data_IF_558422719212
#
_entry.id   IF_558422719212
#
_cell.length_a   1.000
_cell.length_b   1.000
_cell.length_c   1.000
_cell.angle_alpha   90.00
_cell.angle_beta   90.00
_cell.angle_gamma   90.00
#
_symmetry.space_group_name_H-M   'P 1'
#
loop_
_entity.id
_entity.type
_entity.pdbx_description
1 polymer ?
#
# COMPACT_ATOMS: atom_id res chain seq x y z
N UNK A 1 -6.33 -8.75 28.37
CA UNK A 1 -7.61 -8.48 28.29
C UNK A 1 -8.41 -8.93 27.20
N UNK A 2 -7.75 -9.13 26.16
CA UNK A 2 -7.90 -9.82 24.85
C UNK A 2 -8.23 -11.31 25.04
N UNK A 3 -7.33 -11.47 26.07
CA UNK A 3 -7.13 -13.27 26.23
C UNK A 3 -8.97 -13.88 26.12
N UNK A 4 -10.01 -13.08 27.20
CA UNK A 4 -11.32 -13.27 27.75
C UNK A 4 -12.38 -13.56 26.36
N UNK A 5 -11.95 -12.80 24.82
CA UNK A 5 -12.65 -12.50 23.39
C UNK A 5 -12.55 -13.44 22.66
N UNK A 6 -10.99 -14.15 22.88
CA UNK A 6 -10.16 -15.09 21.89
C UNK A 6 -11.40 -15.78 20.81
N UNK A 7 -12.10 -16.26 21.94
CA UNK A 7 -13.24 -17.34 21.34
C UNK A 7 -14.55 -16.91 21.79
N UNK A 8 -15.48 -15.82 21.74
CA UNK A 8 -16.32 -14.93 22.43
C UNK A 8 -17.13 -15.18 20.84
N UNK A 9 -18.26 -15.59 21.26
CA UNK A 9 -19.50 -15.57 20.50
C UNK A 9 -19.61 -14.19 19.26
N UNK A 10 -19.58 -13.05 20.72
CA UNK A 10 -18.96 -11.62 20.10
C UNK A 10 -18.26 -11.23 19.06
N UNK A 11 -16.85 -11.47 19.43
CA UNK A 11 -15.88 -11.51 18.67
C UNK A 11 -15.78 -12.05 17.13
N UNK A 12 -16.78 -13.09 17.13
CA UNK A 12 -16.52 -14.24 15.89
C UNK A 12 -17.81 -13.49 14.80
N UNK A 13 -18.82 -12.89 15.29
CA UNK A 13 -19.92 -12.32 14.80
C UNK A 13 -19.04 -10.61 14.30
N UNK A 14 -18.56 -9.95 15.18
CA UNK A 14 -17.43 -9.14 14.48
C UNK A 14 -16.55 -9.07 13.42
N UNK A 15 -15.93 -10.27 13.80
CA UNK A 15 -15.10 -10.34 12.12
C UNK A 15 -15.45 -10.78 10.99
N UNK A 16 -17.04 -11.65 11.39
CA UNK A 16 -17.45 -11.87 10.39
C UNK A 16 -18.46 -11.00 9.61
N UNK A 17 -18.66 -10.05 10.38
CA UNK A 17 -19.30 -8.71 9.45
C UNK A 17 -18.35 -8.22 9.13
N UNK A 18 -16.97 -7.79 9.19
CA UNK A 18 -15.92 -7.22 8.54
C UNK A 18 -15.74 -8.24 7.02
N UNK A 19 -15.58 -9.56 7.53
CA UNK A 19 -15.73 -10.31 5.90
C UNK A 19 -16.50 -10.15 5.36
N UNK A 20 -18.09 -10.19 5.61
CA UNK A 20 -18.87 -9.54 5.10
C UNK A 20 -19.15 -8.71 3.99
N UNK A 21 -18.28 -7.58 4.77
CA UNK A 21 -18.16 -5.62 3.87
C UNK A 21 -17.32 -6.21 2.73
N UNK A 22 -16.23 -6.73 2.93
CA UNK A 22 -15.15 -7.45 1.87
C UNK A 22 -15.69 -8.52 0.71
N UNK A 23 -16.50 -9.27 1.40
CA UNK A 23 -17.39 -10.11 0.32
C UNK A 23 -16.39 -11.28 -0.46
N UNK A 24 -16.48 -11.82 -1.44
CA UNK A 24 -15.88 -12.66 -1.71
C UNK A 24 -14.14 -12.11 -2.20
N UNK A 25 -14.15 -10.90 -2.27
CA UNK A 25 -12.77 -10.21 -3.13
C UNK A 25 -11.97 -10.19 -1.95
N UNK A 26 -12.53 -10.41 -0.53
CA UNK A 26 -11.55 -10.81 0.96
C UNK A 26 -11.19 -11.90 1.27
N UNK A 27 -10.01 -11.80 1.98
CA UNK A 27 -9.13 -12.71 2.58
C UNK A 27 -9.84 -13.13 3.91
N UNK A 28 -10.02 -14.72 4.34
CA UNK A 28 -10.89 -14.85 5.53
C UNK A 28 -10.07 -14.22 7.05
N UNK A 29 -10.50 -13.83 7.81
CA UNK A 29 -9.91 -12.72 9.01
C UNK A 29 -10.20 -13.91 10.40
N UNK A 30 -11.52 -14.54 9.75
CA UNK A 30 -11.77 -15.73 11.59
C UNK A 30 -10.85 -16.45 11.44
N UNK A 31 -10.28 -16.60 12.15
CA UNK A 31 -9.06 -17.13 12.50
C UNK A 31 -8.49 -17.51 14.53
N UNK A 32 -8.26 -18.47 14.81
CA UNK A 32 -8.19 -18.79 16.06
C UNK A 32 -7.28 -17.93 16.69
N UNK A 33 -7.59 -16.80 17.65
CA UNK A 33 -6.35 -16.73 18.18
C UNK A 33 -7.23 -14.55 18.01
N UNK A 34 -7.27 -14.71 17.00
CA UNK A 34 -7.95 -13.45 16.70
C UNK A 34 -8.42 -12.62 17.38
N UNK A 35 -8.62 -11.32 17.50
CA UNK A 35 -9.42 -10.80 17.92
C UNK A 35 -9.92 -8.98 17.43
N UNK A 36 -11.14 -8.89 17.38
CA UNK A 36 -11.36 -7.41 16.65
C UNK A 36 -10.76 -6.56 17.47
N UNK A 37 -9.99 -5.62 17.88
CA UNK A 37 -9.67 -4.52 19.13
C UNK A 37 -10.38 -3.10 18.14
N UNK A 38 -9.99 -3.01 17.02
CA UNK A 38 -11.21 -2.12 16.98
C UNK A 38 -11.07 -1.63 15.44
N UNK A 39 -12.15 0.24 15.09
CA UNK A 39 -12.19 0.11 13.81
C UNK A 39 -12.88 1.72 13.77
N UNK A 40 -12.81 2.39 12.30
CA UNK A 40 -12.97 3.80 11.72
C UNK A 40 -12.39 3.74 10.90
N UNK A 41 -12.81 5.21 10.39
CA UNK A 41 -12.27 5.95 9.39
C UNK A 41 -10.91 6.66 9.46
N UNK A 42 -10.19 6.43 8.71
CA UNK A 42 -8.52 7.33 8.57
C UNK A 42 -8.32 7.73 7.24
N UNK A 43 -8.03 9.12 7.10
CA UNK A 43 -7.52 9.96 6.05
C UNK A 43 -6.02 9.40 6.16
N UNK A 44 -5.78 8.45 4.64
CA UNK A 44 -4.69 7.90 4.34
C UNK A 44 -4.34 9.04 3.37
N UNK A 45 -3.01 9.30 3.61
CA UNK A 45 -2.08 9.89 2.58
C UNK A 45 -1.79 9.09 1.63
N UNK A 46 -2.12 9.42 0.07
CA UNK A 46 -1.76 8.82 -1.13
C UNK A 46 -1.23 9.43 -1.87
N UNK A 47 -0.52 9.18 -2.52
CA UNK A 47 0.04 10.20 -3.80
C UNK A 47 -0.32 11.20 -4.37
N UNK A 48 -1.75 11.18 -5.10
CA UNK A 48 -2.53 12.05 -5.56
C UNK A 48 -3.48 13.29 -4.68
N UNK A 49 -4.01 12.80 -3.58
CA UNK A 49 -4.84 13.27 -2.66
C UNK A 49 -4.71 12.27 -1.49
N UNK A 50 -5.38 12.71 -0.13
CA UNK A 50 -5.55 12.23 0.51
C UNK A 50 -6.58 11.63 0.67
N UNK A 51 -7.40 10.28 1.13
CA UNK A 51 -8.40 9.36 1.01
C UNK A 51 -9.05 8.96 2.18
N UNK A 52 -10.21 8.41 2.72
CA UNK A 52 -10.74 8.20 3.78
C UNK A 52 -10.33 6.55 3.54
N UNK A 53 -9.89 6.01 3.88
CA UNK A 53 -10.16 4.17 4.53
C UNK A 53 -11.02 3.79 5.61
N UNK A 54 -11.81 2.45 5.89
CA UNK A 54 -11.78 2.18 6.91
C UNK A 54 -10.24 1.41 7.62
N UNK A 55 -10.20 1.35 8.54
CA UNK A 55 -9.47 0.58 9.38
C UNK A 55 -9.79 -0.35 10.06
N UNK A 56 -9.36 -1.52 10.37
CA UNK A 56 -9.65 -2.60 11.24
C UNK A 56 -8.20 -2.74 11.61
N UNK A 57 -8.32 -3.02 13.35
CA UNK A 57 -7.31 -3.15 14.50
C UNK A 57 -7.45 -4.76 14.73
N UNK A 58 -6.75 -5.25 14.69
CA UNK A 58 -6.80 -6.93 15.20
C UNK A 58 -5.60 -6.92 16.13
N UNK A 59 -5.53 -7.65 16.73
CA UNK A 59 -4.86 -8.09 17.96
C UNK A 59 -3.15 -8.74 17.20
N UNK A 60 -3.31 -8.89 16.07
CA UNK A 60 -2.13 -9.67 15.44
C UNK A 60 -1.93 -8.77 13.92
N UNK A 61 -2.97 -8.14 13.30
CA UNK A 61 -3.36 -7.45 12.14
C UNK A 61 -3.70 -6.31 12.14
N UNK A 62 -3.55 -5.43 11.26
CA UNK A 62 -3.67 -3.96 11.09
C UNK A 62 -4.73 -4.27 9.44
N UNK A 63 -5.55 -4.24 9.12
CA UNK A 63 -6.23 -4.41 7.48
C UNK A 63 -7.36 -2.60 7.72
N UNK A 64 -7.06 -2.38 6.57
CA UNK A 64 -7.99 -1.43 5.53
C UNK A 64 -8.51 -1.69 4.22
N UNK A 65 -9.38 -0.95 3.95
CA UNK A 65 -9.79 -0.45 2.75
C UNK A 65 -10.32 0.41 2.19
N UNK A 66 -11.03 0.64 0.36
CA UNK A 66 -11.77 1.35 -0.08
C UNK A 66 -12.58 1.49 0.95
N UNK A 67 -13.48 2.61 1.47
CA UNK A 67 -14.91 2.44 1.01
C UNK A 67 -16.15 2.79 0.02
N UNK A 68 -16.31 1.59 -0.39
CA UNK A 68 -17.46 1.78 -1.24
C UNK A 68 -18.84 2.20 -0.69
N UNK A 69 -19.68 1.39 0.15
CA UNK A 69 -20.84 2.03 1.16
C UNK A 69 -20.27 1.85 2.48
N UNK A 70 -19.98 2.71 3.39
CA UNK A 70 -20.16 3.15 4.54
C UNK A 70 -21.02 1.68 5.20
N UNK A 71 -20.50 0.99 6.16
CA UNK A 71 -21.21 0.09 6.67
C UNK A 71 -21.44 -1.47 6.06
N UNK A 72 -21.18 -1.26 4.74
CA UNK A 72 -21.91 -2.01 4.08
C UNK A 72 -20.93 -3.21 2.82
N UNK A 73 -20.27 -2.09 2.35
CA UNK A 73 -19.20 -2.54 0.98
C UNK A 73 -17.87 -2.04 1.56
N UNK A 74 -16.87 -2.64 1.18
CA UNK A 74 -15.37 -2.52 1.06
C UNK A 74 -14.27 -3.22 0.21
N UNK A 75 -13.64 -3.12 -0.44
CA UNK A 75 -13.00 -2.91 -1.52
C UNK A 75 -11.30 -2.98 -1.01
N UNK A 76 -10.62 -3.84 -2.04
CA UNK A 76 -9.23 -3.92 -1.67
C UNK A 76 -8.47 -3.77 -0.59
N UNK A 77 -8.34 -5.11 -0.11
CA UNK A 77 -8.54 -5.27 1.39
C UNK A 77 -6.74 -5.49 1.41
N UNK A 78 -6.49 -4.36 2.44
CA UNK A 78 -4.88 -4.62 2.41
C UNK A 78 -5.02 -4.98 4.19
N UNK A 79 -4.17 -6.43 4.06
CA UNK A 79 -3.08 -6.98 5.74
C UNK A 79 -2.18 -6.55 6.20
N UNK A 80 -2.00 -5.57 7.26
CA UNK A 80 -0.41 -5.47 7.57
C UNK A 80 -0.27 -6.39 9.08
N UNK A 81 0.37 -7.73 8.93
CA UNK A 81 1.51 -8.03 10.35
C UNK A 81 1.90 -6.46 10.86
N UNK A 82 1.50 -6.86 12.56
CA UNK A 82 1.60 -5.99 13.60
C UNK A 82 2.99 -6.11 13.78
N UNK A 83 3.87 -7.62 13.74
CA UNK A 83 5.02 -7.83 14.31
C UNK A 83 6.17 -6.79 13.59
N UNK A 84 6.06 -6.24 12.06
CA UNK A 84 6.84 -5.61 11.80
C UNK A 84 6.76 -4.24 11.77
N UNK A 85 5.11 -3.65 12.14
CA UNK A 85 4.62 -2.24 12.31
C UNK A 85 5.44 -1.43 13.46
N UNK A 86 5.87 0.08 12.69
CA UNK A 86 6.34 1.09 13.75
C UNK A 86 5.44 2.25 13.11
N UNK A 87 5.33 2.74 14.56
CA UNK A 87 4.50 4.07 14.69
C UNK A 87 5.48 5.23 14.67
N UNK A 88 5.31 6.47 14.23
CA UNK A 88 5.93 7.61 14.06
C UNK A 88 5.30 8.78 14.18
N UNK A 89 5.05 9.66 15.18
CA UNK A 89 4.15 10.68 15.40
C UNK A 89 4.73 11.84 14.37
N UNK A 90 3.33 12.40 13.18
CA UNK A 90 3.83 13.71 12.65
C UNK A 90 3.39 15.16 13.09
N UNK A 91 4.33 15.76 13.27
CA UNK A 91 3.91 17.28 13.59
C UNK A 91 2.84 17.94 12.64
N UNK A 92 2.07 18.72 12.89
CA UNK A 92 0.85 19.09 12.80
C UNK A 92 1.18 20.35 11.81
N UNK A 93 0.62 20.69 10.83
CA UNK A 93 1.00 22.12 10.57
C UNK A 93 -0.28 22.63 10.11
N UNK A 94 -0.69 23.73 8.80
CA UNK A 94 -1.63 24.76 8.68
C UNK A 94 -2.60 24.08 8.06
N UNK A 95 -2.12 22.75 7.47
CA UNK A 95 -2.72 22.12 6.32
C UNK A 95 -3.71 20.59 6.50
N UNK A 96 -2.43 20.06 7.55
CA UNK A 96 -3.10 18.58 7.82
C UNK A 96 -2.58 18.31 9.69
N UNK A 97 -3.39 17.84 10.21
CA UNK A 97 -3.59 17.73 11.91
C UNK A 97 -3.86 16.65 12.04
N UNK A 98 -2.97 15.78 13.25
CA UNK A 98 -3.46 14.76 13.98
C UNK A 98 -3.08 13.78 13.09
N UNK A 99 -2.10 13.79 12.60
CA UNK A 99 -1.14 13.02 11.72
C UNK A 99 -0.12 11.35 12.23
N UNK A 100 0.53 10.41 12.25
CA UNK A 100 1.48 9.70 12.24
C UNK A 100 1.43 9.22 10.87
N UNK A 101 2.65 8.43 10.76
CA UNK A 101 3.26 7.25 9.99
C UNK A 101 3.05 5.94 10.48
N UNK A 102 2.17 4.99 9.87
CA UNK A 102 2.06 3.71 9.83
C UNK A 102 3.08 3.29 9.07
N UNK A 103 4.63 2.60 9.37
CA UNK A 103 5.94 2.00 9.03
C UNK A 103 5.74 0.71 8.89
N UNK A 104 5.85 0.30 7.44
CA UNK A 104 6.17 -1.45 7.25
C UNK A 104 7.00 -1.83 6.56
N UNK A 105 7.67 -3.09 6.61
CA UNK A 105 8.37 -3.49 5.33
C UNK A 105 7.86 -3.17 3.83
N UNK A 106 6.56 -3.37 4.09
CA UNK A 106 6.64 -3.31 2.19
C UNK A 106 5.88 -2.02 1.82
N UNK A 107 5.12 -1.43 2.79
CA UNK A 107 4.62 0.04 2.81
C UNK A 107 4.62 1.41 3.47
N UNK A 108 5.00 1.93 3.68
CA UNK A 108 5.15 2.88 4.54
C UNK A 108 3.92 4.11 4.34
N UNK A 109 3.16 4.69 4.97
CA UNK A 109 2.24 5.60 4.78
C UNK A 109 1.78 6.08 6.05
N UNK A 110 1.49 8.22 5.54
CA UNK A 110 0.74 8.74 6.88
C UNK A 110 -0.60 8.27 6.89
N UNK A 111 -1.29 8.46 7.75
CA UNK A 111 -2.23 8.90 8.09
C UNK A 111 -3.17 9.42 9.14
N UNK A 112 -4.49 10.06 8.96
CA UNK A 112 -4.87 11.00 9.82
C UNK A 112 -5.71 10.67 10.90
N UNK A 113 -6.08 11.58 11.86
CA UNK A 113 -7.45 10.86 12.84
C UNK A 113 -8.49 12.32 12.14
N UNK A 114 -9.52 12.68 12.79
CA UNK A 114 -10.47 13.77 12.59
C UNK A 114 -10.07 14.62 13.91
N UNK A 115 -9.46 14.06 15.24
CA UNK A 115 -9.31 14.22 16.03
C UNK A 115 -7.57 14.19 16.92
N UNK A 116 -7.45 14.93 17.85
CA UNK A 116 -6.21 14.28 18.37
C UNK A 116 -6.69 13.09 19.38
N UNK A 117 -7.60 13.13 20.09
CA UNK A 117 -7.92 11.96 21.05
C UNK A 117 -7.99 11.00 20.00
N UNK A 118 -8.40 11.04 19.13
CA UNK A 118 -8.53 9.59 17.90
C UNK A 118 -7.33 8.99 17.67
N UNK A 119 -6.43 10.08 17.30
CA UNK A 119 -5.36 9.75 16.88
C UNK A 119 -4.91 8.93 17.98
N UNK A 120 -4.83 9.66 19.18
CA UNK A 120 -3.69 9.39 20.62
C UNK A 120 -4.65 7.22 20.55
N UNK A 121 -5.87 7.17 20.62
CA UNK A 121 -6.47 6.28 20.85
C UNK A 121 -5.87 5.09 20.04
N UNK A 122 -5.95 5.81 18.60
CA UNK A 122 -5.46 4.46 17.81
C UNK A 122 -3.88 4.08 17.52
N UNK A 123 -2.78 5.32 18.00
CA UNK A 123 -1.69 4.87 18.12
C UNK A 123 -1.25 3.84 19.71
N UNK A 124 -2.33 4.23 20.21
CA UNK A 124 -2.16 3.64 22.00
C UNK A 124 -2.36 2.33 21.14
N UNK A 125 -3.36 1.74 20.60
CA UNK A 125 -4.10 0.46 20.91
C UNK A 125 -3.29 0.06 19.56
N UNK A 126 -2.61 0.67 18.53
CA UNK A 126 -1.65 -0.23 17.96
C UNK A 126 -0.82 -0.84 18.67
N UNK A 127 0.22 0.05 19.30
CA UNK A 127 1.23 -0.24 19.65
C UNK A 127 1.15 -1.36 21.20
N UNK A 128 -0.26 -1.27 21.77
CA UNK A 128 -0.35 -2.49 22.50
C UNK A 128 -0.50 -3.62 22.04
N UNK A 129 -1.09 -4.08 21.01
CA UNK A 129 -1.25 -5.02 20.22
C UNK A 129 0.38 -5.54 19.44
N UNK A 130 1.11 -4.55 19.52
CA UNK A 130 2.59 -4.83 18.70
C UNK A 130 3.27 -5.25 20.05
N UNK A 131 3.34 -4.73 21.27
CA UNK A 131 4.05 -5.04 22.37
C UNK A 131 3.56 -6.57 23.14
N UNK A 132 2.14 -6.78 23.07
CA UNK A 132 1.73 -8.26 23.14
C UNK A 132 1.85 -8.96 22.22
N UNK A 133 2.02 -8.38 21.16
CA UNK A 133 2.69 -9.68 20.01
C UNK A 133 4.35 -9.91 20.13
N UNK A 134 4.97 -9.10 20.37
CA UNK A 134 5.88 -9.58 20.62
C UNK A 134 6.41 -9.87 21.99
N UNK A 135 5.74 -9.55 23.01
CA UNK A 135 5.84 -10.33 24.20
C UNK A 135 5.49 -12.00 24.02
N UNK A 136 4.57 -12.31 23.25
CA UNK A 136 4.33 -13.74 23.19
C UNK A 136 5.12 -14.35 22.17
N UNK A 137 5.37 -14.01 21.10
CA UNK A 137 6.24 -14.34 20.41
C UNK A 137 7.49 -14.56 20.39
N UNK A 138 8.38 -13.82 21.15
CA UNK A 138 9.69 -13.17 21.19
C UNK A 138 10.39 -12.89 19.82
N UNK A 139 9.46 -12.23 19.19
CA UNK A 139 10.08 -11.92 17.59
C UNK A 139 10.57 -10.44 17.77
N UNK A 140 12.00 -9.93 17.35
CA UNK A 140 11.56 -8.09 17.05
C UNK A 140 11.46 -7.94 16.09
N UNK A 141 11.19 -6.50 15.34
CA UNK A 141 11.00 -5.99 14.48
C UNK A 141 12.48 -6.15 13.60
N UNK A 142 12.23 -6.20 12.59
CA UNK A 142 13.25 -6.28 11.31
C UNK A 142 14.42 -5.13 11.20
N UNK A 143 13.32 -3.79 11.41
CA UNK A 143 13.92 -2.65 11.70
C UNK A 143 14.13 -1.99 10.28
N UNK A 144 14.06 -2.69 9.12
CA UNK A 144 13.84 -1.75 7.55
C UNK A 144 12.60 -1.97 7.02
N UNK A 145 11.77 -0.31 7.35
CA UNK A 145 10.80 -0.25 6.99
C UNK A 145 10.67 0.53 5.25
N UNK A 146 9.64 0.13 4.52
CA UNK A 146 9.85 0.81 2.87
C UNK A 146 9.95 2.15 3.19
N UNK A 147 9.91 3.25 2.39
CA UNK A 147 9.87 4.79 2.36
C UNK A 147 8.56 5.44 2.15
N UNK A 148 8.34 6.24 3.32
CA UNK A 148 7.16 7.26 2.94
C UNK A 148 7.50 7.78 1.83
N UNK A 149 6.21 7.80 0.55
CA UNK A 149 6.55 8.06 -0.50
C UNK A 149 5.68 10.05 -0.41
N UNK A 150 6.43 10.70 -0.71
CA UNK A 150 6.76 11.97 -1.53
C UNK A 150 5.16 12.61 -1.72
N UNK A 151 4.14 13.09 -1.17
CA UNK A 151 3.06 13.38 -2.58
C UNK A 151 3.80 14.13 -3.68
N UNK A 152 2.61 13.98 -4.37
CA UNK A 152 3.26 14.72 -5.90
C UNK A 152 3.17 16.12 -5.74
N UNK A 153 2.03 16.92 -4.98
CA UNK A 153 1.65 17.92 -4.70
C UNK A 153 3.02 19.06 -4.18
N UNK A 154 3.60 18.03 -3.14
CA UNK A 154 4.90 18.74 -2.77
C UNK A 154 5.93 18.97 -3.85
N UNK A 155 6.05 17.97 -4.80
CA UNK A 155 7.54 17.96 -5.98
C UNK A 155 6.76 18.82 -6.89
N UNK A 156 7.06 19.59 -7.32
CA UNK A 156 7.27 20.51 -8.59
C UNK A 156 7.95 20.16 -9.43
N UNK A 157 9.55 20.16 -8.66
CA UNK A 157 10.48 19.46 -9.86
C UNK A 157 10.93 17.91 -9.11
N UNK A 158 12.05 17.89 -10.12
CA UNK A 158 12.75 16.37 -9.62
C UNK A 158 13.35 16.47 -8.81
N UNK A 159 13.17 15.85 -7.26
CA UNK A 159 14.12 16.03 -6.09
C UNK A 159 15.53 15.34 -6.34
N UNK A 160 16.13 15.22 -7.62
CA UNK A 160 17.43 14.72 -7.38
C UNK A 160 18.05 15.68 -8.84
N UNK A 161 17.54 16.05 -9.59
CA UNK A 161 18.48 16.97 -10.68
C UNK A 161 17.71 18.33 -10.38
N UNK A 162 16.66 18.85 -9.61
CA UNK A 162 16.37 20.37 -9.73
C UNK A 162 16.37 20.97 -10.80
N UNK A 163 15.99 20.48 -11.98
CA UNK A 163 16.19 21.11 -13.60
C UNK A 163 14.81 20.42 -14.15
N UNK A 164 14.41 19.39 -13.92
CA UNK A 164 13.19 18.99 -14.25
C UNK A 164 11.57 19.56 -13.61
N UNK A 165 10.85 20.17 -14.56
CA UNK A 165 9.71 20.77 -13.63
C UNK A 165 8.70 19.85 -14.32
N UNK A 166 7.64 19.31 -13.53
CA UNK A 166 7.08 18.14 -13.42
C UNK A 166 5.44 18.92 -14.41
N UNK A 167 4.99 18.15 -15.43
CA UNK A 167 4.07 18.97 -16.19
C UNK A 167 2.98 17.31 -16.58
N UNK A 168 1.70 17.87 -17.90
CA UNK A 168 1.48 16.61 -18.26
C UNK A 168 2.31 15.37 -19.19
N UNK A 169 3.34 16.56 -19.86
CA UNK A 169 4.42 15.88 -20.78
C UNK A 169 5.31 15.08 -19.95
N UNK A 170 6.27 16.03 -19.00
CA UNK A 170 7.40 15.57 -18.21
C UNK A 170 6.41 14.55 -17.10
N UNK A 171 6.47 13.79 -16.55
CA UNK A 171 5.34 13.07 -15.72
C UNK A 171 6.48 12.52 -14.35
N UNK A 172 5.66 12.68 -13.23
CA UNK A 172 6.37 12.16 -11.84
C UNK A 172 6.53 10.38 -11.91
N UNK A 173 7.52 9.99 -11.24
CA UNK A 173 7.86 9.13 -11.04
C UNK A 173 8.05 8.83 -9.38
N UNK A 174 8.32 7.65 -8.74
CA UNK A 174 8.45 7.68 -7.80
C UNK A 174 9.72 6.25 -6.90
N UNK A 175 10.71 7.30 -6.26
CA UNK A 175 11.60 5.73 -6.01
C UNK A 175 11.16 4.74 -5.14
N UNK A 176 10.96 4.16 -5.54
CA UNK A 176 10.58 2.57 -4.40
C UNK A 176 11.72 2.43 -2.70
N UNK A 177 12.82 2.90 -3.38
CA UNK A 177 13.64 2.80 -1.88
C UNK A 177 13.80 3.93 -1.09
N UNK A 178 13.45 5.36 -1.47
CA UNK A 178 13.75 6.26 -1.26
C UNK A 178 12.20 7.04 -0.78
N UNK A 179 11.37 7.14 -1.70
CA UNK A 179 9.94 7.61 -1.51
C UNK A 179 10.42 8.86 -2.62
N UNK A 180 11.51 9.46 -2.94
CA UNK A 180 11.46 10.73 -3.67
C UNK A 180 10.60 10.81 -5.07
N UNK A 181 9.98 11.90 -5.37
CA UNK A 181 9.70 12.20 -6.29
C UNK A 181 9.99 12.73 -7.42
N UNK A 182 10.87 11.96 -8.75
CA UNK A 182 12.18 12.31 -9.93
C UNK A 182 11.76 12.03 -11.57
N UNK A 183 12.11 12.60 -12.37
CA UNK A 183 11.97 12.57 -13.57
C UNK A 183 12.61 11.26 -14.34
N UNK A 184 11.80 10.67 -15.65
CA UNK A 184 12.39 9.64 -15.87
C UNK A 184 13.71 9.22 -16.51
N UNK A 185 14.75 10.66 -16.34
CA UNK A 185 16.13 10.48 -16.56
C UNK A 185 16.58 10.43 -15.35
N UNK A 186 15.94 10.55 -14.05
CA UNK A 186 16.83 10.45 -13.19
C UNK A 186 16.22 8.83 -12.22
N UNK A 187 15.43 8.25 -13.22
CA UNK A 187 14.89 6.60 -13.12
C UNK A 187 15.25 5.94 -13.57
N UNK A 188 16.53 5.41 -14.16
CA UNK A 188 16.44 4.74 -15.41
C UNK A 188 16.62 3.24 -14.75
N UNK A 189 16.63 2.84 -13.99
CA UNK A 189 16.85 1.78 -13.50
C UNK A 189 15.96 1.10 -12.89
N UNK A 190 15.56 -0.28 -12.66
CA UNK A 190 14.96 -1.01 -11.85
C UNK A 190 15.79 -2.09 -10.72
N UNK A 191 15.44 -1.69 -9.44
CA UNK A 191 15.80 -3.17 -8.41
C UNK A 191 14.69 -3.43 -7.95
N UNK A 192 15.46 -5.46 -8.04
CA UNK A 192 14.37 -6.18 -6.87
C UNK A 192 14.27 -5.85 -5.54
N UNK A 193 13.74 -5.08 -4.79
CA UNK A 193 13.64 -5.29 -3.31
C UNK A 193 12.69 -6.10 -2.96
N UNK A 194 12.89 -7.35 -2.47
CA UNK A 194 12.05 -8.43 -1.97
C UNK A 194 11.00 -7.78 -0.97
N UNK A 195 11.07 -7.42 0.29
CA UNK A 195 10.01 -6.77 0.78
C UNK A 195 9.22 -5.91 0.67
N UNK A 196 9.25 -5.57 -0.57
CA UNK A 196 8.41 -4.40 -1.79
C UNK A 196 7.57 -5.15 -2.83
N UNK A 197 8.36 -5.55 -3.45
CA UNK A 197 7.64 -6.68 -4.49
C UNK A 197 8.62 -7.89 -4.85
N UNK A 198 7.65 -8.67 -5.63
CA UNK A 198 8.24 -10.02 -6.58
C UNK A 198 9.39 -9.82 -7.56
N UNK A 199 8.68 -8.61 -8.10
CA UNK A 199 9.36 -7.90 -9.59
C UNK A 199 10.15 -6.56 -9.40
N UNK A 200 11.08 -6.79 -10.05
CA UNK A 200 12.04 -4.97 -10.12
C UNK A 200 11.41 -3.81 -10.22
N UNK A 201 11.37 -3.39 -9.21
CA UNK A 201 10.69 -1.75 -8.68
C UNK A 201 11.83 -0.97 -9.33
N UNK A 202 10.78 0.12 -9.35
CA UNK A 202 11.37 1.60 -10.21
C UNK A 202 11.93 2.04 -9.13
N UNK A 203 13.63 2.36 -9.03
CA UNK A 203 14.65 3.40 -8.36
C UNK A 203 14.90 4.68 -9.17
N UNK A 204 15.64 5.20 -8.30
CA UNK A 204 16.51 6.45 -9.01
C UNK A 204 17.82 5.93 -8.89
N UNK A 205 18.99 6.90 -9.30
CA UNK A 205 20.00 6.30 -10.01
C UNK A 205 20.98 5.92 -8.71
N UNK A 206 20.64 7.11 -7.90
CA UNK A 206 21.59 6.87 -6.19
C UNK A 206 21.14 5.37 -5.26
N UNK A 207 19.59 5.47 -5.60
CA UNK A 207 19.37 4.12 -4.76
C UNK A 207 19.96 2.62 -5.52
N UNK A 208 19.78 3.04 -6.88
CA UNK A 208 20.44 1.79 -7.77
C UNK A 208 21.81 1.53 -7.60
N UNK A 209 22.78 2.58 -7.35
CA UNK A 209 23.78 2.08 -6.93
C UNK A 209 24.37 1.98 -5.45
N UNK A 210 23.18 2.44 -4.63
CA UNK A 210 23.75 2.08 -3.09
C UNK A 210 22.98 0.54 -2.69
N UNK A 211 22.48 0.48 -3.74
CA UNK A 211 21.35 -1.10 -3.61
C UNK A 211 22.68 -1.87 -4.64
N UNK A 212 22.42 -1.95 -5.29
CA UNK A 212 23.64 -2.49 -6.45
C UNK A 212 24.96 -2.66 -5.69
N UNK A 213 25.42 -1.96 -4.66
CA UNK A 213 27.30 -2.12 -4.02
C UNK A 213 26.61 -3.06 -2.87
N UNK A 214 25.82 -3.00 -2.38
CA UNK A 214 24.95 -3.56 -0.94
C UNK A 214 24.93 -5.31 -1.75
N UNK A 215 25.36 -5.62 -3.01
CA UNK A 215 24.67 -7.10 -3.17
C UNK A 215 26.16 -7.59 -3.23
N UNK A 216 27.09 -7.33 -3.09
CA UNK A 216 28.58 -8.09 -3.71
C UNK A 216 28.79 -9.02 -2.76
N UNK A 217 27.92 -9.54 -2.22
CA UNK A 217 28.10 -10.62 -1.00
C UNK A 217 27.30 -12.03 -1.64
N UNK A 218 26.19 -11.36 -2.78
CA UNK A 218 25.70 -12.70 -3.18
C UNK A 218 25.43 -12.44 -4.51
N UNK A 219 25.80 -13.64 -5.18
CA UNK A 219 26.44 -13.50 -6.35
C UNK A 219 25.29 -12.86 -7.85
N UNK A 220 26.03 -12.34 -8.33
CA UNK A 220 24.61 -11.43 -9.57
C UNK A 220 24.30 -12.87 -10.72
N UNK A 221 23.10 -12.82 -11.33
CA UNK A 221 22.85 -13.65 -12.30
C UNK A 221 22.81 -12.54 -13.66
N UNK A 222 23.99 -13.20 -14.62
CA UNK A 222 24.39 -12.53 -15.70
C UNK A 222 22.76 -11.60 -16.46
N UNK A 223 23.32 -10.41 -17.02
CA UNK A 223 22.40 -10.05 -18.10
C UNK A 223 22.34 -10.64 -19.17
N UNK A 224 20.92 -11.23 -19.59
CA UNK A 224 20.57 -11.40 -20.75
C UNK A 224 21.36 -11.30 -22.13
N UNK A 225 22.34 -11.79 -22.39
CA UNK A 225 22.97 -11.21 -23.75
C UNK A 225 22.17 -11.80 -24.90
N UNK A 226 22.06 -10.95 -25.90
CA UNK A 226 21.37 -11.01 -27.52
C UNK A 226 22.05 -12.63 -28.26
N UNK A 227 21.26 -13.16 -28.46
CA UNK A 227 21.36 -14.41 -29.45
C UNK A 227 22.01 -13.61 -30.59
N UNK A 228 23.03 -14.42 -31.02
CA UNK A 228 23.45 -14.42 -32.70
C UNK A 228 22.81 -14.62 -33.47
N UNK A 229 22.54 -13.99 -34.86
CA UNK A 229 22.31 -14.20 -36.15
C UNK A 229 22.74 -15.46 -37.02
N UNK A 230 22.07 -16.57 -37.31
CA UNK A 230 22.86 -17.57 -37.78
C UNK A 230 22.24 -17.46 -39.69
N UNK A 231 23.51 -17.20 -40.01
CA UNK A 231 23.64 -17.07 -41.43
C UNK A 231 23.02 -18.76 -42.96
N UNK A 232 22.23 -18.19 -43.40
CA UNK A 232 21.61 -19.04 -44.37
C UNK A 232 22.60 -19.71 -44.99
N UNK A 233 22.88 -21.09 -45.11
CA UNK A 233 23.14 -22.23 -46.21
C UNK A 233 22.48 -23.21 -46.92
N UNK A 234 22.57 -23.49 -48.42
CA UNK A 234 21.35 -23.95 -49.14
C UNK A 234 21.34 -24.97 -49.24
N UNK A 235 20.32 -25.86 -48.99
CA UNK A 235 19.91 -27.37 -49.86
C UNK A 235 18.84 -26.98 -51.07
N UNK A 236 19.08 -27.93 -51.48
CA UNK A 236 18.52 -28.73 -52.95
C UNK A 236 17.29 -29.05 -53.69
N UNK A 237 17.00 -29.18 -54.13
CA UNK A 237 15.69 -28.92 -55.33
C UNK A 237 15.36 -30.65 -54.96
N UNK A 238 13.72 -30.94 -54.40
CA UNK A 238 13.10 -32.28 -55.25
C UNK A 238 11.42 -31.69 -55.55
N UNK A 239 11.44 -31.78 -57.23
CA UNK A 239 10.03 -31.47 -57.96
C UNK A 239 8.56 -31.98 -56.91
N UNK A 240 7.59 -32.08 -57.58
CA UNK A 240 6.94 -32.01 -58.34
C UNK A 240 5.69 -31.20 -58.43
N UNK A 241 4.84 -30.81 -59.31
CA UNK A 241 3.12 -30.73 -59.81
C UNK A 241 2.43 -30.34 -58.76
N UNK A 242 1.04 -29.68 -59.11
CA UNK A 242 0.64 -28.97 -60.54
C UNK A 242 -0.74 -28.66 -60.16
N UNK A 243 -1.33 -27.22 -60.39
CA UNK A 243 -2.62 -26.79 -60.63
C UNK A 243 -2.78 -25.29 -60.14
N UNK A 244 -2.33 -24.77 -60.99
CA UNK A 244 -2.79 -23.34 -61.63
C UNK A 244 -3.98 -22.51 -61.21
N UNK A 245 -3.36 -21.05 -61.02
CA UNK A 245 -4.17 -19.92 -61.04
C UNK A 245 -5.05 -19.38 -60.63
N UNK A 246 -5.29 -17.65 -59.43
CA UNK A 246 -5.44 -16.82 -60.18
C UNK A 246 -4.21 -15.70 -59.61
N UNK A 247 -4.33 -14.51 -60.64
CA UNK A 247 -3.74 -13.15 -60.18
C UNK A 247 -4.67 -12.61 -59.53
N UNK A 248 -4.12 -11.27 -58.55
CA UNK A 248 -3.90 -10.06 -59.18
C UNK A 248 -3.23 -9.66 -57.90
N UNK A 249 -1.95 -8.78 -58.12
CA UNK A 249 -1.49 -7.89 -57.28
C UNK A 249 -2.31 -6.67 -56.70
N UNK A 250 -1.53 -6.17 -55.66
CA UNK A 250 -1.70 -4.38 -55.30
C UNK A 250 -1.19 -4.05 -53.54
N UNK A 251 0.03 -4.10 -53.10
CA UNK A 251 0.55 -2.91 -52.52
C UNK A 251 0.21 -2.69 -51.09
N UNK A 252 0.64 -3.04 -49.81
CA UNK A 252 0.40 -3.03 -48.51
C UNK A 252 1.43 -2.27 -48.13
N UNK A 253 1.46 -0.92 -47.88
CA UNK A 253 2.32 0.55 -47.20
C UNK A 253 2.41 -0.49 -46.06
N UNK A 254 3.20 -0.33 -45.22
CA UNK A 254 3.99 -0.29 -44.06
C UNK A 254 3.58 1.24 -43.29
N UNK A 255 3.31 1.18 -41.93
CA UNK A 255 3.64 1.93 -40.60
C UNK A 255 4.42 1.22 -39.96
N UNK A 256 5.47 1.20 -40.00
CA UNK A 256 6.26 1.01 -38.41
C UNK A 256 5.83 1.81 -37.14
N UNK A 257 5.60 1.09 -35.85
CA UNK A 257 5.67 2.00 -34.86
C UNK A 257 5.38 0.99 -33.77
N UNK A 258 5.88 0.03 -33.36
CA UNK A 258 5.91 -1.15 -32.12
C UNK A 258 6.66 -0.42 -30.80
N UNK A 259 5.65 0.65 -30.42
CA UNK A 259 5.58 0.60 -29.00
C UNK A 259 5.19 -0.76 -27.91
N UNK A 260 6.32 -0.90 -27.18
CA UNK A 260 6.25 -2.03 -26.35
C UNK A 260 5.48 -1.73 -24.80
N UNK A 261 4.31 -2.11 -24.69
CA UNK A 261 3.22 -1.70 -24.37
C UNK A 261 3.35 -2.72 -22.94
N UNK A 262 3.88 -2.68 -21.49
CA UNK A 262 4.39 -3.06 -20.42
C UNK A 262 3.96 -2.23 -19.04
N UNK A 263 2.98 -2.39 -18.58
CA UNK A 263 1.98 -1.09 -17.55
C UNK A 263 1.41 -2.38 -17.15
N UNK A 264 2.31 -3.46 -16.30
CA UNK A 264 1.81 -4.42 -14.85
C UNK A 264 2.28 -2.94 -13.77
N UNK A 265 1.87 -1.75 -13.95
CA UNK A 265 1.90 -0.96 -13.09
C UNK A 265 1.33 -1.40 -11.75
N UNK A 266 1.65 -1.08 -10.41
CA UNK A 266 1.00 -1.42 -9.07
C UNK A 266 -0.43 0.03 -9.01
N UNK A 267 0.19 0.98 -9.72
CA UNK A 267 -0.72 2.43 -9.95
C UNK A 267 -2.13 2.06 -10.62
N UNK A 268 -2.48 0.79 -10.50
CA UNK A 268 -4.13 0.32 -10.35
C UNK A 268 -4.77 0.01 -9.29
N UNK A 269 -3.60 0.44 -7.74
CA UNK A 269 -4.46 0.52 -6.41
C UNK A 269 -4.92 2.07 -6.89
N UNK A 270 -4.43 2.95 -7.17
CA UNK A 270 -4.98 4.49 -6.68
C UNK A 270 -6.08 4.76 -8.10
N UNK A 271 -6.41 4.19 -9.60
CA UNK A 271 -7.15 4.82 -10.36
C UNK A 271 -8.93 3.27 -9.80
N UNK A 272 -9.71 4.60 -8.95
CA UNK A 272 -11.04 4.15 -8.80
C UNK A 272 -11.88 5.76 -9.04
N UNK A 273 -12.29 5.53 -10.08
CA UNK A 273 -13.07 6.82 -10.90
C UNK A 273 -14.11 6.66 -10.69
N UNK A 274 -15.15 6.38 -9.40
CA UNK A 274 -16.36 6.42 -8.00
C UNK A 274 -15.42 7.49 -6.92
N UNK A 275 -15.70 8.81 -7.44
CA UNK A 275 -15.32 9.82 -6.25
C UNK A 275 -16.46 9.83 -5.28
N UNK A 276 -16.44 9.17 -3.98
CA UNK A 276 -17.03 9.53 -2.95
C UNK A 276 -16.42 11.43 -2.86
N UNK A 277 -17.09 12.17 -3.31
CA UNK A 277 -16.57 13.48 -3.15
C UNK A 277 -16.43 13.90 -1.46
N UNK A 278 -15.39 14.51 -0.86
CA UNK A 278 -15.72 14.53 0.57
C UNK A 278 -16.93 16.01 0.48
N UNK A 279 -18.14 15.25 0.86
CA UNK A 279 -18.90 15.82 1.33
C UNK A 279 -18.91 16.36 2.53
N UNK A 280 -18.54 17.43 2.93
CA UNK A 280 -18.24 17.96 4.23
C UNK A 280 -19.68 17.93 5.15
N UNK A 281 -20.71 16.84 4.75
CA UNK A 281 -21.78 16.54 5.54
C UNK A 281 -21.96 14.82 6.24
N UNK A 282 -20.34 14.12 5.90
CA UNK A 282 -20.38 12.96 6.64
C UNK A 282 -19.56 13.33 7.65
N UNK A 283 -20.06 13.34 8.77
CA UNK A 283 -18.85 13.24 9.88
C UNK A 283 -19.13 12.24 10.06
N UNK A 284 -17.50 12.03 10.21
CA UNK A 284 -16.71 10.38 10.56
C UNK A 284 -17.25 9.44 12.11
N UNK A 285 -17.71 8.77 11.74
CA UNK A 285 -18.11 8.30 13.40
C UNK A 285 -16.66 7.41 14.07
N UNK A 286 -16.82 8.37 15.46
CA UNK A 286 -15.84 8.39 16.25
C UNK A 286 -15.35 6.49 16.00
N UNK A 287 -14.17 6.64 16.15
CA UNK A 287 -13.42 5.32 15.99
C UNK A 287 -14.26 4.22 17.18
N UNK A 288 -14.55 2.92 17.17
CA UNK A 288 -14.90 2.16 17.79
C UNK A 288 -13.53 1.61 18.57
N UNK A 289 -13.14 1.20 19.59
CA UNK A 289 -12.53 0.45 20.37
C UNK A 289 -13.12 -0.77 21.04
N UNK A 290 -13.35 -1.65 20.42
CA UNK A 290 -13.80 -2.88 21.54
C UNK A 290 -12.83 -3.72 22.80
N UNK A 291 -13.56 -3.47 23.88
CA UNK A 291 -12.92 -3.97 25.06
C UNK A 291 -11.31 -2.82 25.00
N UNK A 292 -11.55 -1.79 25.11
CA UNK A 292 -10.76 -0.66 26.46
C UNK A 292 -11.09 -0.80 27.25
N UNK A 293 -10.29 -1.38 28.62
CA UNK A 293 -10.16 -0.39 30.37
C UNK A 293 -9.85 0.93 30.16
N UNK A 294 -9.92 1.46 29.23
CA UNK A 294 -9.78 3.01 28.68
C UNK A 294 -10.36 4.21 29.34
N UNK A 295 -11.52 3.79 29.15
CA UNK A 295 -13.05 4.46 29.44
C UNK A 295 -13.03 4.27 31.19
N UNK A 296 -12.63 3.35 32.05
CA UNK A 296 -12.73 2.89 33.56
C UNK A 296 -11.03 3.78 33.92
N UNK A 297 -9.79 3.77 33.16
CA UNK A 297 -9.17 4.21 33.38
C UNK A 297 -8.72 5.95 33.29
N UNK A 298 -9.64 6.38 32.65
CA UNK A 298 -9.53 7.80 32.19
C UNK A 298 -10.85 8.40 33.46
N UNK A 299 -11.31 7.29 33.67
CA UNK A 299 -12.76 7.75 34.43
C UNK A 299 -12.23 7.70 36.22
N UNK A 300 -11.04 7.16 36.67
CA UNK A 300 -10.63 7.05 37.44
C UNK A 300 -9.39 8.13 37.68
N UNK A 301 -9.12 8.57 36.84
CA UNK A 301 -8.07 10.20 36.63
C UNK A 301 -8.97 11.45 37.03
N UNK A 302 -10.21 11.49 36.91
CA UNK A 302 -11.40 12.49 36.81
C UNK A 302 -12.14 12.69 37.74
N UNK A 303 -12.08 11.57 38.45
CA UNK A 303 -13.01 11.53 39.60
C UNK A 303 -14.69 11.95 39.18
N UNK A 304 -14.79 11.28 37.82
CA UNK A 304 -16.53 11.50 37.27
C UNK A 304 -17.02 10.11 37.38
N UNK A 305 -18.16 10.08 37.67
CA UNK A 305 -19.38 8.85 38.07
C UNK A 305 -19.32 8.60 36.57
N UNK A 306 -19.17 6.98 36.70
CA UNK A 306 -19.32 6.52 35.19
C UNK A 306 -20.49 6.34 34.64
N UNK A 307 -21.70 7.04 35.07
CA UNK A 307 -23.42 7.33 34.69
C UNK A 307 -23.09 8.17 33.90
N UNK A 308 -22.54 9.54 33.91
CA UNK A 308 -22.47 10.43 32.59
C UNK A 308 -22.21 10.74 31.29
N UNK A 309 -21.47 9.01 31.05
CA UNK A 309 -20.91 9.06 29.58
C UNK A 309 -21.37 8.37 28.67
N UNK A 310 -22.68 7.54 29.31
CA UNK A 310 -23.74 7.04 28.38
C UNK A 310 -24.61 7.75 27.51
N UNK A 311 -24.86 8.90 27.46
CA UNK A 311 -25.47 10.07 26.61
C UNK A 311 -24.47 10.90 26.32
N UNK A 312 -24.36 10.85 24.96
CA UNK A 312 -23.70 11.59 24.36
C UNK A 312 -22.84 11.27 22.89
#
# INVERSE_FOLDING_TARGET
MVDRLVNSEVNHNRIANVENCFGISGVPLNIPGRVLVGEGILTKMCRKKPKPRQFFLFNDILVYGNIVLKGKKYSRQHIIPLEEVKLEDLKDDDAMQNGWLIKTPTKSFAVYAATNTEKQEWMQHIQRCVDELIKRTGKQPTGEHAAVWVPDAEARRCMHCNKSEFSLLNRRHHCRSCGAVICGACSKHKFLIPTQSSKPVRVCDTCFDKLSKGRTGIRALPEETKAPEIEKVAAVDVTVADNQERKDDVEVKVPSNTESSDSEDESKDDIDNNEIEYDSGIIPEKPTFYNTPFVAEQANKTNLPVDELEEK
#
